data_IF_440111529801
#
_entry.id   IF_440111529801
#
_cell.length_a   1.000
_cell.length_b   1.000
_cell.length_c   1.000
_cell.angle_alpha   90.00
_cell.angle_beta   90.00
_cell.angle_gamma   90.00
#
_symmetry.space_group_name_H-M   'P 1'
#
loop_
_entity.id
_entity.type
_entity.pdbx_description
1 polymer ?
#
# COMPACT_ATOMS: atom_id res chain seq x y z
N UNK A 1 -18.59 2.24 -15.37
CA UNK A 1 -18.15 2.03 -14.05
C UNK A 1 -17.81 4.23 -14.00
N UNK A 2 -17.32 4.76 -14.65
CA UNK A 2 -17.72 6.10 -14.42
C UNK A 2 -19.53 7.08 -14.56
N UNK A 3 -19.93 5.79 -15.43
CA UNK A 3 -21.24 6.17 -15.82
C UNK A 3 -22.80 5.47 -15.55
N UNK A 4 -21.96 4.90 -14.29
CA UNK A 4 -23.00 3.80 -13.77
C UNK A 4 -23.11 4.12 -12.67
N UNK A 5 -22.66 4.84 -11.48
CA UNK A 5 -22.58 5.14 -9.78
C UNK A 5 -22.28 6.86 -9.72
N UNK A 6 -23.01 7.22 -8.83
CA UNK A 6 -22.10 8.65 -8.69
C UNK A 6 -21.17 8.26 -8.16
N UNK A 7 -20.28 7.70 -6.96
CA UNK A 7 -19.37 7.37 -6.33
C UNK A 7 -18.92 5.66 -6.46
N UNK A 8 -17.70 5.58 -6.18
CA UNK A 8 -16.86 4.61 -5.96
C UNK A 8 -15.88 4.62 -5.34
N UNK A 9 -16.11 3.41 -4.20
CA UNK A 9 -14.98 3.01 -3.08
C UNK A 9 -13.71 2.18 -3.58
N UNK A 10 -12.67 2.55 -4.21
CA UNK A 10 -11.66 1.62 -4.40
C UNK A 10 -10.83 1.36 -3.69
N UNK A 11 -10.19 0.48 -4.21
CA UNK A 11 -8.70 -0.34 -3.11
C UNK A 11 -7.85 0.49 -4.27
N UNK A 12 -6.66 0.92 -3.28
CA UNK A 12 -5.32 1.82 -3.89
C UNK A 12 -4.61 0.70 -4.71
N UNK A 13 -4.42 -0.31 -5.41
CA UNK A 13 -4.03 -0.81 -6.22
C UNK A 13 -4.75 -1.48 -6.92
N UNK A 14 -6.06 -0.99 -7.71
CA UNK A 14 -7.38 -0.97 -8.83
C UNK A 14 -7.35 0.67 -9.26
N UNK A 15 -7.19 1.37 -8.25
CA UNK A 15 -6.76 2.79 -8.23
C UNK A 15 -5.94 3.07 -9.76
N UNK A 16 -4.54 2.53 -8.96
CA UNK A 16 -3.62 2.89 -9.73
C UNK A 16 -3.44 2.25 -10.98
N UNK A 17 -3.96 0.70 -11.14
CA UNK A 17 -4.40 0.04 -12.19
C UNK A 17 -4.75 0.63 -13.56
N UNK A 18 -6.02 1.04 -13.15
CA UNK A 18 -6.89 1.99 -13.69
C UNK A 18 -6.59 3.43 -13.94
N UNK A 19 -5.05 4.09 -13.65
CA UNK A 19 -4.44 5.09 -13.88
C UNK A 19 -5.40 6.32 -13.05
N UNK A 20 -6.03 6.43 -12.24
CA UNK A 20 -6.78 7.04 -10.67
C UNK A 20 -5.17 7.19 -9.74
N UNK A 21 -5.27 8.45 -9.29
CA UNK A 21 -4.13 8.82 -8.07
C UNK A 21 -5.57 9.38 -7.13
N UNK A 22 -4.80 8.99 -5.80
CA UNK A 22 -5.63 9.19 -4.47
C UNK A 22 -5.25 11.07 -4.12
N UNK A 23 -4.35 11.05 -4.65
CA UNK A 23 -3.67 12.63 -4.31
C UNK A 23 -4.80 13.57 -5.55
N UNK A 24 -5.24 13.08 -6.54
CA UNK A 24 -5.27 14.22 -7.25
C UNK A 24 -7.22 13.88 -7.56
N UNK A 25 -7.31 12.43 -7.65
CA UNK A 25 -8.54 12.27 -8.37
C UNK A 25 -10.14 11.47 -7.15
N UNK A 26 -9.52 11.24 -5.66
CA UNK A 26 -10.23 11.20 -4.58
C UNK A 26 -10.92 12.36 -4.32
N UNK A 27 -12.10 11.99 -3.83
CA UNK A 27 -12.96 13.40 -3.23
C UNK A 27 -12.67 12.91 -1.75
N UNK A 28 -12.02 12.09 -1.34
CA UNK A 28 -11.72 11.64 0.18
C UNK A 28 -11.45 10.05 0.02
N UNK A 29 -10.34 10.24 0.67
CA UNK A 29 -9.23 9.63 1.29
C UNK A 29 -8.70 8.91 2.97
N UNK A 30 -8.51 7.82 2.84
CA UNK A 30 -8.04 7.41 4.70
C UNK A 30 -6.90 8.44 4.83
N UNK A 31 -6.41 9.04 5.68
CA UNK A 31 -5.37 9.57 6.29
C UNK A 31 -4.00 8.64 6.54
N UNK A 32 -2.71 9.48 6.14
CA UNK A 32 -1.66 8.54 6.26
C UNK A 32 -0.97 8.17 7.98
N UNK A 33 -1.80 9.04 8.84
CA UNK A 33 -1.61 8.87 10.05
C UNK A 33 -2.43 8.20 10.99
N UNK A 34 -3.90 7.62 10.53
CA UNK A 34 -4.65 7.43 10.73
C UNK A 34 -4.28 5.86 11.43
N UNK A 35 -5.74 5.83 12.57
CA UNK A 35 -5.77 4.36 12.72
C UNK A 35 -5.98 2.99 11.54
N UNK A 36 -6.60 3.77 10.72
CA UNK A 36 -6.92 3.09 9.35
C UNK A 36 -5.34 2.19 8.77
N UNK A 37 -4.57 3.14 8.60
CA UNK A 37 -3.28 3.23 7.94
C UNK A 37 -2.25 2.02 8.68
N UNK A 38 -2.15 2.15 9.68
CA UNK A 38 -1.68 0.92 10.75
C UNK A 38 -2.45 -0.19 10.53
N UNK A 39 -3.96 -0.43 10.61
CA UNK A 39 -4.83 -1.30 10.72
C UNK A 39 -5.10 -2.31 9.42
N UNK A 40 -4.89 -1.26 8.15
CA UNK A 40 -4.82 -2.17 6.87
C UNK A 40 -3.50 -2.15 6.13
N UNK A 41 -2.50 -1.74 6.82
CA UNK A 41 -1.06 -1.97 6.26
C UNK A 41 -0.69 -3.92 4.99
N UNK A 42 -0.59 -3.60 4.73
CA UNK A 42 -0.29 -4.94 3.23
C UNK A 42 0.66 -5.84 4.08
N UNK A 43 0.79 -7.22 3.98
CA UNK A 43 1.82 -7.94 5.10
C UNK A 43 2.01 -8.84 3.82
N UNK A 44 3.44 -9.21 4.17
CA UNK A 44 3.73 -10.47 3.69
C UNK A 44 3.42 -11.83 4.38
N UNK A 45 2.25 -12.64 3.61
CA UNK A 45 1.82 -13.87 4.61
C UNK A 45 2.56 -15.13 4.20
N UNK A 46 2.56 -16.09 4.97
CA UNK A 46 3.62 -17.38 4.62
C UNK A 46 2.38 -18.35 5.53
N UNK A 47 3.04 -19.58 4.58
CA UNK A 47 2.07 -20.97 5.51
C UNK A 47 2.64 -20.84 7.02
N UNK A 48 2.18 -21.07 7.44
CA UNK A 48 2.08 -21.48 9.37
C UNK A 48 3.15 -22.56 9.83
N UNK A 49 4.59 -21.71 10.51
CA UNK A 49 5.94 -22.50 10.94
C UNK A 49 6.61 -22.19 9.78
N UNK A 50 6.62 -21.34 8.62
CA UNK A 50 7.86 -20.70 7.47
C UNK A 50 8.40 -18.98 8.04
N UNK A 51 7.31 -18.32 8.94
CA UNK A 51 7.59 -17.20 9.41
C UNK A 51 9.23 -16.90 9.54
N UNK A 52 9.76 -18.06 10.12
CA UNK A 52 11.34 -17.95 10.66
C UNK A 52 12.31 -18.30 9.55
N UNK A 53 11.77 -18.82 8.60
CA UNK A 53 12.88 -19.21 7.55
C UNK A 53 13.75 -18.21 6.90
N UNK A 54 14.83 -18.68 6.69
CA UNK A 54 16.02 -17.04 6.35
C UNK A 54 15.53 -16.38 5.22
N UNK A 55 15.44 -16.66 4.03
CA UNK A 55 14.81 -16.55 3.21
C UNK A 55 13.29 -15.38 3.11
N UNK A 56 12.54 -16.25 4.07
CA UNK A 56 11.39 -14.91 4.14
C UNK A 56 11.69 -13.85 5.11
N UNK A 57 13.07 -13.78 5.94
CA UNK A 57 13.54 -12.64 6.99
C UNK A 57 14.38 -11.87 5.82
N UNK A 58 14.78 -12.16 4.79
CA UNK A 58 15.86 -11.84 4.35
C UNK A 58 14.86 -11.09 3.52
N UNK A 59 13.34 -11.49 2.56
CA UNK A 59 12.31 -10.99 1.97
C UNK A 59 11.86 -9.65 2.66
N UNK A 60 11.70 -9.42 4.14
CA UNK A 60 10.93 -8.73 4.89
C UNK A 60 12.00 -7.77 4.82
N UNK A 61 13.05 -7.96 5.19
CA UNK A 61 14.51 -6.96 5.46
C UNK A 61 14.52 -5.98 4.22
N UNK A 62 14.47 -6.79 3.05
CA UNK A 62 14.69 -6.14 1.77
C UNK A 62 13.26 -5.03 1.48
N UNK A 63 12.07 -5.61 1.63
CA UNK A 63 10.74 -5.17 1.57
C UNK A 63 11.13 -3.42 2.47
N UNK A 64 11.40 -4.07 4.08
CA UNK A 64 11.93 -2.60 4.75
C UNK A 64 12.74 -2.01 4.73
N UNK A 65 13.72 -2.34 3.41
CA UNK A 65 14.87 -1.05 3.49
C UNK A 65 14.79 0.13 3.48
N UNK A 66 15.97 1.23 3.11
CA UNK A 66 15.87 2.69 3.26
C UNK A 66 15.29 2.70 1.50
N UNK A 67 15.89 1.67 0.91
CA UNK A 67 15.53 2.00 -1.02
C UNK A 67 14.40 1.67 -1.06
N UNK A 68 14.02 0.68 -0.22
CA UNK A 68 12.57 0.27 -0.82
C UNK A 68 11.62 1.03 -0.79
N UNK A 69 11.76 1.59 0.73
CA UNK A 69 10.88 2.83 1.20
C UNK A 69 10.98 4.37 0.21
N UNK A 70 12.30 4.47 -0.40
CA UNK A 70 12.56 5.75 -1.02
C UNK A 70 11.85 5.76 -2.18
N UNK A 71 11.89 4.05 -2.98
CA UNK A 71 11.65 3.65 -4.10
C UNK A 71 9.88 3.90 -4.03
N UNK A 72 8.89 3.91 -2.92
CA UNK A 72 7.83 3.46 -2.94
C UNK A 72 7.12 5.28 -3.02
N UNK A 73 7.73 5.55 -1.98
CA UNK A 73 7.66 7.33 -1.85
C UNK A 73 8.23 7.90 -3.09
N UNK A 74 9.08 7.87 -3.90
CA UNK A 74 9.17 8.23 -5.21
C UNK A 74 8.16 8.00 -6.26
N UNK A 75 7.72 7.08 -6.33
CA UNK A 75 6.95 6.02 -7.62
C UNK A 75 5.43 6.56 -7.21
N UNK A 76 4.94 6.41 -6.46
CA UNK A 76 3.55 6.57 -6.20
C UNK A 76 2.45 7.51 -5.96
N UNK A 77 3.31 8.78 -5.86
CA UNK A 77 2.56 9.92 -5.61
C UNK A 77 1.21 10.18 -4.39
N UNK A 78 2.40 9.38 -3.65
CA UNK A 78 1.28 9.30 -2.04
C UNK A 78 0.31 8.14 -2.07
N UNK A 79 -0.18 7.71 -3.22
CA UNK A 79 -1.11 6.84 -3.55
C UNK A 79 -0.42 5.48 -2.72
N UNK A 80 0.73 5.58 -1.95
CA UNK A 80 1.62 4.39 -1.56
C UNK A 80 2.27 4.56 0.12
N UNK A 81 2.22 4.38 0.40
CA UNK A 81 3.02 4.79 1.89
C UNK A 81 3.56 3.95 2.35
N UNK A 82 5.22 4.20 2.58
CA UNK A 82 5.63 2.31 3.40
C UNK A 82 5.23 2.97 5.05
N UNK A 83 5.23 1.41 5.35
CA UNK A 83 5.17 1.06 6.90
C UNK A 83 6.16 1.61 7.62
N UNK A 84 5.43 2.42 8.67
CA UNK A 84 6.46 2.96 9.56
C UNK A 84 6.28 2.21 11.17
N UNK A 85 7.32 1.23 11.41
CA UNK A 85 7.65 0.17 12.65
C UNK A 85 7.26 1.47 13.95
#
# INVERSE_FOLDING_TARGET
MKDEVAYVVLNGNFALQAGFSVAKDAIAYEQADSQAASTYANIVAVKAGNENEEKIKALVEVLGSDEIKNYITNTYDGAVIPYAE
#
